data_IF_140877816164
#
_entry.id   IF_140877816164
#
_cell.length_a   1.000
_cell.length_b   1.000
_cell.length_c   1.000
_cell.angle_alpha   90.00
_cell.angle_beta   90.00
_cell.angle_gamma   90.00
#
_symmetry.space_group_name_H-M   'P 1'
#
loop_
_entity.id
_entity.type
_entity.pdbx_description
1 polymer ?
#
# COMPACT_ATOMS: atom_id res chain seq x y z
N UNK A 1 7.11 -15.67 5.27
CA UNK A 1 6.91 -15.39 5.48
C UNK A 1 6.56 -13.70 4.57
N UNK A 2 5.80 -12.64 4.74
CA UNK A 2 5.43 -11.91 3.37
C UNK A 2 5.61 -10.97 4.36
N UNK A 3 6.05 -9.69 3.80
CA UNK A 3 6.75 -8.37 4.30
C UNK A 3 5.60 -7.54 4.19
N UNK A 4 4.96 -6.73 4.73
CA UNK A 4 3.87 -5.70 5.36
C UNK A 4 4.46 -4.44 3.40
N UNK A 5 5.29 -4.15 3.29
CA UNK A 5 5.61 -3.64 1.95
C UNK A 5 5.77 -4.57 0.83
N UNK A 6 5.73 -5.53 0.70
CA UNK A 6 5.14 -6.53 -0.28
C UNK A 6 3.87 -6.35 -0.65
N UNK A 7 3.06 -6.63 0.33
CA UNK A 7 1.51 -6.64 -0.26
C UNK A 7 0.89 -5.46 -0.08
N UNK A 8 1.61 -4.51 0.21
CA UNK A 8 1.12 -2.90 -0.23
C UNK A 8 1.76 -2.63 -1.20
N UNK A 9 2.32 -3.20 -1.68
CA UNK A 9 3.34 -2.48 -2.84
C UNK A 9 2.37 -3.34 -4.02
N UNK A 10 2.10 -4.63 -3.79
CA UNK A 10 0.97 -5.49 -5.06
C UNK A 10 -0.42 -4.72 -4.52
N UNK A 11 -0.87 -4.24 -3.69
CA UNK A 11 -2.13 -3.67 -4.03
C UNK A 11 -2.28 -2.66 -4.15
N UNK A 12 -0.79 -1.92 -4.61
CA UNK A 12 -1.25 -0.27 -5.34
C UNK A 12 -0.77 -0.96 -6.73
N UNK A 13 0.23 -2.15 -7.25
CA UNK A 13 0.13 -2.31 -8.57
C UNK A 13 -1.30 -2.90 -8.97
N UNK A 14 -2.07 -3.69 -8.53
CA UNK A 14 -3.07 -3.89 -9.07
C UNK A 14 -3.92 -3.38 -9.48
N UNK A 15 -4.01 -2.06 -8.56
CA UNK A 15 -4.70 -1.17 -8.70
C UNK A 15 -4.44 -0.36 -10.16
N UNK A 16 -3.07 0.19 -10.20
CA UNK A 16 -2.47 0.75 -11.26
C UNK A 16 -2.94 0.07 -12.25
N UNK A 17 -2.50 -1.42 -12.52
CA UNK A 17 -2.86 -2.22 -13.97
C UNK A 17 -4.61 -2.47 -14.09
N UNK A 18 -5.09 -2.30 -13.56
CA UNK A 18 -6.56 -2.47 -13.35
C UNK A 18 -7.51 -0.84 -14.09
N UNK A 19 -6.32 0.04 -13.72
CA UNK A 19 -6.91 1.02 -14.10
C UNK A 19 -6.57 1.29 -15.72
N UNK A 20 -5.25 0.37 -16.00
CA UNK A 20 -4.78 0.71 -17.61
C UNK A 20 -3.98 1.92 -17.78
N UNK A 21 -3.33 1.99 -16.15
CA UNK A 21 -1.94 3.21 -16.49
C UNK A 21 -0.93 2.93 -16.05
N UNK A 22 0.27 3.66 -16.71
CA UNK A 22 1.49 3.18 -16.49
C UNK A 22 2.13 3.11 -15.76
N UNK A 23 3.09 2.87 -15.07
CA UNK A 23 4.44 3.07 -14.11
C UNK A 23 4.31 4.90 -13.62
N UNK A 24 4.85 5.58 -14.96
CA UNK A 24 5.45 6.61 -15.53
C UNK A 24 4.35 7.58 -15.28
N UNK A 25 3.04 6.92 -15.65
CA UNK A 25 1.78 7.91 -15.39
C UNK A 25 1.73 8.03 -14.05
N UNK A 26 1.59 7.02 -13.19
CA UNK A 26 1.00 7.10 -11.80
C UNK A 26 2.09 8.42 -10.77
N UNK A 27 3.44 7.96 -11.17
CA UNK A 27 4.43 8.37 -10.64
C UNK A 27 4.57 9.80 -10.94
N UNK A 28 4.17 10.35 -12.05
CA UNK A 28 4.07 11.51 -12.13
C UNK A 28 2.64 12.21 -11.66
N UNK A 29 2.03 11.65 -11.56
CA UNK A 29 0.71 11.89 -10.65
C UNK A 29 1.18 12.30 -9.08
N UNK A 30 1.73 11.58 -8.70
CA UNK A 30 2.09 11.48 -7.05
C UNK A 30 3.47 12.16 -6.86
N UNK A 31 3.65 12.58 -7.93
CA UNK A 31 5.21 13.53 -7.78
C UNK A 31 6.51 12.40 -7.12
N UNK A 32 6.14 11.52 -7.44
CA UNK A 32 7.32 10.54 -6.92
C UNK A 32 8.33 10.19 -8.39
N UNK A 33 9.17 9.69 -8.05
CA UNK A 33 10.48 9.20 -9.38
C UNK A 33 10.14 7.57 -9.74
N UNK A 34 10.34 7.79 -11.07
CA UNK A 34 9.56 6.44 -11.47
C UNK A 34 10.32 5.43 -10.83
N UNK A 35 11.60 5.62 -10.78
CA UNK A 35 12.40 3.83 -10.10
C UNK A 35 11.86 4.31 -8.30
N UNK A 36 11.81 5.24 -7.33
CA UNK A 36 10.56 4.88 -6.42
C UNK A 36 9.83 4.18 -6.50
N UNK A 37 8.99 4.12 -7.23
CA UNK A 37 7.59 4.02 -7.64
C UNK A 37 7.85 2.48 -7.36
N UNK A 38 8.62 2.15 -8.85
CA UNK A 38 8.85 0.79 -9.32
C UNK A 38 9.17 0.16 -8.16
N UNK A 39 10.01 0.61 -7.29
CA UNK A 39 10.45 -0.05 -6.16
C UNK A 39 9.59 -0.54 -4.80
N UNK A 40 9.03 0.24 -4.76
CA UNK A 40 7.37 0.28 -4.00
C UNK A 40 6.92 -0.67 -4.51
N UNK A 41 6.55 -1.04 -5.35
CA UNK A 41 5.38 -1.58 -5.91
C UNK A 41 5.73 -3.09 -5.80
N UNK A 42 7.18 -3.26 -5.87
CA UNK A 42 8.09 -4.63 -5.99
C UNK A 42 8.36 -4.63 -4.29
N UNK A 43 8.00 -3.90 -3.73
CA UNK A 43 8.22 -4.65 -2.52
C UNK A 43 9.82 -4.23 -1.46
N UNK A 44 10.13 -3.31 -2.85
CA UNK A 44 11.71 -3.66 -2.11
C UNK A 44 12.27 -2.14 -1.58
N UNK A 45 10.62 -1.31 -1.45
CA UNK A 45 10.99 -0.37 -0.89
C UNK A 45 9.99 0.59 0.04
N UNK A 46 10.46 0.79 1.79
CA UNK A 46 8.76 1.03 2.36
C UNK A 46 8.46 2.70 1.81
N UNK A 47 7.78 3.18 1.71
CA UNK A 47 7.09 4.04 1.50
C UNK A 47 6.59 4.96 2.85
N UNK A 48 7.20 6.14 3.29
CA UNK A 48 7.07 7.07 4.16
C UNK A 48 5.19 7.06 4.09
N UNK A 49 4.53 7.41 5.45
CA UNK A 49 3.17 7.70 4.94
C UNK A 49 2.85 8.77 4.34
N UNK A 50 3.47 9.27 4.17
CA UNK A 50 3.20 10.78 3.25
C UNK A 50 3.14 10.36 1.97
N UNK A 51 4.60 9.50 1.39
CA UNK A 51 4.45 9.50 0.18
C UNK A 51 3.54 8.13 -0.19
N UNK A 52 3.11 7.32 0.59
CA UNK A 52 2.53 6.64 0.04
C UNK A 52 0.31 6.95 0.31
N UNK A 53 0.42 7.97 1.03
CA UNK A 53 -1.10 9.03 0.73
C UNK A 53 -0.77 9.49 -0.68
N UNK A 54 0.42 9.65 -0.86
CA UNK A 54 0.47 10.77 -2.40
C UNK A 54 0.28 9.56 -3.81
N UNK A 55 0.60 8.62 -3.15
CA UNK A 55 0.40 7.26 -4.13
C UNK A 55 -1.24 6.99 -4.36
N UNK A 56 -1.20 6.59 -2.88
CA UNK A 56 -2.63 6.45 -3.15
C UNK A 56 -3.17 7.18 -3.73
N UNK A 57 -3.65 8.67 -3.62
CA UNK A 57 -4.22 9.37 -3.91
C UNK A 57 -3.86 9.52 -5.70
N UNK A 58 -3.12 9.36 -5.99
CA UNK A 58 -2.86 9.32 -7.57
C UNK A 58 -3.90 8.30 -8.17
N UNK A 59 -3.79 7.14 -7.47
CA UNK A 59 -4.39 6.20 -7.77
C UNK A 59 -6.28 5.91 -7.39
N UNK A 60 -6.96 7.09 -6.76
CA UNK A 60 -8.06 7.53 -6.45
C UNK A 60 -8.41 6.68 -5.31
N UNK A 61 -7.58 5.97 -4.39
CA UNK A 61 -7.12 5.10 -3.26
C UNK A 61 -7.50 5.78 -2.25
N UNK A 62 -8.28 5.46 -0.93
CA UNK A 62 -7.46 6.24 0.21
C UNK A 62 -6.41 5.34 0.95
N UNK A 63 -5.96 5.56 1.47
CA UNK A 63 -4.76 4.98 2.54
C UNK A 63 -5.32 4.01 3.18
N UNK A 64 -6.33 4.30 4.13
CA UNK A 64 -6.98 3.66 5.07
C UNK A 64 -7.77 2.02 4.45
N UNK A 65 -8.26 2.22 2.94
CA UNK A 65 -9.03 1.38 2.05
C UNK A 65 -7.83 0.52 2.00
N UNK A 66 -6.60 0.90 1.21
CA UNK A 66 -5.34 -0.14 1.24
C UNK A 66 -5.10 -0.64 2.50
N UNK A 67 -5.04 0.06 3.07
CA UNK A 67 -4.44 -1.45 4.47
C UNK A 67 -5.62 -2.22 4.73
N UNK A 68 -6.39 -1.77 4.60
CA UNK A 68 -7.89 -2.73 5.34
C UNK A 68 -7.40 -3.60 4.25
N UNK A 69 -7.60 -3.90 3.08
CA UNK A 69 -7.57 -4.75 1.86
C UNK A 69 -6.44 -5.52 2.22
N UNK A 70 -5.27 -4.54 2.82
CA UNK A 70 -3.45 -5.80 2.95
C UNK A 70 -4.30 -6.53 3.99
N UNK A 71 -4.65 -6.14 5.37
CA UNK A 71 -4.60 -6.50 6.29
C UNK A 71 -5.79 -7.85 6.28
N UNK A 72 -6.87 -7.91 5.39
CA UNK A 72 -7.94 -9.03 5.09
C UNK A 72 -7.01 -9.83 4.38
N UNK A 73 -6.04 -9.55 3.41
CA UNK A 73 -5.48 -10.44 2.69
C UNK A 73 -4.49 -11.20 3.56
N UNK A 74 -3.81 -10.40 4.28
CA UNK A 74 -2.84 -11.01 5.38
C UNK A 74 -3.72 -12.43 6.68
N UNK A 75 -4.61 -11.64 7.15
CA UNK A 75 -5.68 -12.17 7.43
C UNK A 75 -6.00 -14.11 6.98
N UNK A 76 -6.34 -13.90 5.76
CA UNK A 76 -6.59 -15.01 5.31
C UNK A 76 -5.42 -15.97 4.60
N UNK A 77 -4.77 -15.45 4.36
CA UNK A 77 -3.24 -15.94 3.76
C UNK A 77 -2.81 -16.74 4.77
N UNK A 78 -2.42 -16.01 6.50
CA UNK A 78 -1.58 -16.34 7.38
C UNK A 78 -2.17 -17.07 8.37
N UNK A 79 -3.78 -16.70 8.77
CA UNK A 79 -4.70 -16.59 9.60
C UNK A 79 -3.98 -16.02 11.05
N UNK A 80 -3.65 -14.72 10.91
CA UNK A 80 -3.11 -13.80 11.21
C UNK A 80 -3.76 -12.61 11.46
N UNK A 81 -4.05 -12.43 13.01
CA UNK A 81 -4.64 -11.38 13.19
C UNK A 81 -3.41 -9.94 13.78
N UNK A 82 -3.92 -8.45 12.60
CA UNK A 82 -3.00 -7.39 12.91
C UNK A 82 -3.51 -6.86 14.29
N UNK A 83 -2.83 -7.98 15.69
CA UNK A 83 -3.08 -6.74 16.55
C UNK A 83 -2.39 -5.73 16.74
N UNK A 84 -1.52 -5.12 15.97
CA UNK A 84 -1.01 -4.01 16.04
C UNK A 84 -1.64 -2.83 16.14
N UNK A 85 -2.66 -2.84 14.73
CA UNK A 85 -4.26 -2.24 15.15
C UNK A 85 -4.81 -2.03 16.42
N UNK A 86 -4.92 -2.92 17.31
CA UNK A 86 -5.38 -3.10 18.23
C UNK A 86 -4.69 -2.35 19.68
N UNK A 87 -3.42 -1.67 19.37
CA UNK A 87 -2.72 -0.97 20.41
C UNK A 87 -3.12 0.41 20.31
N UNK A 88 -3.49 0.59 19.53
CA UNK A 88 -4.45 2.15 19.58
C UNK A 88 -5.39 1.92 20.02
N UNK A 89 -6.25 0.63 19.59
CA UNK A 89 -7.70 0.97 19.76
C UNK A 89 -8.03 0.72 21.47
N UNK A 90 -6.91 0.33 22.45
CA UNK A 90 -6.92 0.59 23.34
C UNK A 90 -6.99 1.19 23.94
N UNK A 91 -6.60 2.15 23.70
CA UNK A 91 -6.84 3.14 24.48
C UNK A 91 -8.04 4.26 23.74
N UNK A 92 -7.90 3.13 24.21
CA UNK A 92 -9.40 3.56 24.17
C UNK A 92 -9.61 3.54 24.27
N UNK A 93 -9.55 3.22 25.07
CA UNK A 93 -9.91 2.59 25.12
C UNK A 93 -9.99 3.03 25.63
#
# INVERSE_FOLDING_TARGET
MILLRTHIGSALRAARIEQGRTLRDVAKSARVSLGYLSEVERGQKEASSELLNAICSALGLSLSGVFSDVSAELKSREGVTLTVVDARSEEHT
#
